data_IF_292840317539
#
_entry.id   IF_292840317539
#
_cell.length_a   1.000
_cell.length_b   1.000
_cell.length_c   1.000
_cell.angle_alpha   90.00
_cell.angle_beta   90.00
_cell.angle_gamma   90.00
#
_symmetry.space_group_name_H-M   'P 1'
#
loop_
_entity.id
_entity.type
_entity.pdbx_description
1 polymer ?
#
# COMPACT_ATOMS: atom_id res chain seq x y z
N UNK A 1 -12.14 20.00 -11.67
CA UNK A 1 -12.17 19.14 -11.46
C UNK A 1 -11.66 18.34 -10.31
N UNK A 2 -12.40 17.98 -9.89
CA UNK A 2 -11.77 17.05 -8.27
C UNK A 2 -11.27 15.85 -8.00
N UNK A 3 -9.88 16.01 -9.05
CA UNK A 3 -9.02 14.44 -8.93
C UNK A 3 -9.21 13.70 -7.99
N UNK A 4 -10.18 12.62 -8.12
CA UNK A 4 -10.58 11.74 -6.76
C UNK A 4 -9.63 10.98 -6.34
N UNK A 5 -8.62 10.79 -5.17
CA UNK A 5 -7.95 9.62 -5.18
C UNK A 5 -8.13 8.66 -3.93
N UNK A 6 -8.67 7.50 -4.39
CA UNK A 6 -8.52 6.45 -3.13
C UNK A 6 -7.28 6.12 -3.02
N UNK A 7 -6.94 6.30 -1.78
CA UNK A 7 -5.67 5.25 -0.87
C UNK A 7 -6.37 4.33 -0.37
N UNK A 8 -5.66 3.09 -0.78
CA UNK A 8 -6.17 2.00 -0.12
C UNK A 8 -4.99 1.04 0.86
N UNK A 9 -4.67 0.99 1.85
CA UNK A 9 -3.74 0.45 2.65
C UNK A 9 -3.91 -1.47 2.30
N UNK A 10 -3.15 -2.11 2.36
CA UNK A 10 -3.33 -3.76 2.32
C UNK A 10 -2.45 -4.33 3.45
N UNK A 11 -2.71 -5.25 4.20
CA UNK A 11 -1.71 -5.58 5.35
C UNK A 11 -1.79 -7.26 4.90
N UNK A 12 -0.34 -7.58 4.87
CA UNK A 12 0.44 -8.53 4.64
C UNK A 12 1.14 -9.46 5.76
N UNK A 13 0.76 -11.12 5.87
CA UNK A 13 1.83 -11.29 7.18
C UNK A 13 2.08 -13.00 6.35
N UNK A 14 3.29 -13.41 6.99
CA UNK A 14 3.81 -14.61 6.56
C UNK A 14 2.93 -15.61 5.96
N UNK A 15 3.32 -16.44 5.31
CA UNK A 15 2.06 -17.71 5.12
C UNK A 15 2.20 -18.67 5.84
N UNK A 16 0.96 -18.98 6.49
CA UNK A 16 0.50 -20.00 6.92
C UNK A 16 0.20 -19.43 8.26
N UNK A 17 -0.95 -20.22 9.19
CA UNK A 17 -1.53 -20.26 10.48
C UNK A 17 -0.89 -19.52 11.63
N UNK A 18 0.78 -19.28 11.44
CA UNK A 18 1.46 -18.95 12.56
C UNK A 18 1.40 -17.36 12.69
N UNK A 19 0.81 -16.64 12.78
CA UNK A 19 0.98 -15.23 13.50
C UNK A 19 1.69 -15.58 14.75
N UNK A 20 3.06 -15.31 14.29
CA UNK A 20 3.94 -15.67 15.50
C UNK A 20 3.81 -14.46 16.28
N UNK A 21 4.14 -14.76 17.53
CA UNK A 21 3.55 -14.08 18.54
C UNK A 21 5.16 -12.74 19.10
N UNK A 22 6.00 -12.55 17.54
CA UNK A 22 7.16 -11.75 17.76
C UNK A 22 6.88 -11.08 16.32
N UNK A 23 5.54 -10.61 15.95
CA UNK A 23 5.20 -9.80 14.87
C UNK A 23 5.85 -8.32 15.51
N UNK A 24 7.02 -8.05 14.64
CA UNK A 24 7.39 -6.20 15.24
C UNK A 24 6.14 -4.85 14.96
N UNK A 25 5.75 -5.80 13.93
CA UNK A 25 4.73 -4.73 14.08
C UNK A 25 3.18 -5.09 13.95
N UNK A 26 2.26 -4.69 15.15
CA UNK A 26 1.27 -5.41 15.42
C UNK A 26 0.07 -4.73 14.24
N UNK A 27 -0.27 -4.96 13.16
CA UNK A 27 -1.66 -5.17 12.51
C UNK A 27 -2.63 -6.18 13.27
N UNK A 28 -3.73 -5.49 12.93
CA UNK A 28 -4.87 -6.44 13.37
C UNK A 28 -5.07 -7.49 12.05
N UNK A 29 -4.81 -8.66 12.54
CA UNK A 29 -5.37 -9.27 11.29
C UNK A 29 -4.61 -9.23 9.57
N UNK A 30 -3.07 -9.42 9.32
CA UNK A 30 -3.04 -9.04 7.70
C UNK A 30 -3.30 -10.47 7.30
N UNK A 31 -3.59 -10.27 6.00
CA UNK A 31 -3.68 -10.94 5.09
C UNK A 31 -2.52 -12.21 4.73
N UNK A 32 -2.35 -13.18 4.59
CA UNK A 32 -1.43 -14.39 4.91
C UNK A 32 -1.12 -14.11 3.74
N UNK A 33 0.20 -14.67 3.05
CA UNK A 33 0.65 -14.37 2.19
C UNK A 33 0.33 -15.73 0.77
N UNK A 34 0.09 -16.69 1.36
CA UNK A 34 -0.93 -17.62 0.90
C UNK A 34 -2.20 -17.42 0.55
N UNK A 35 -3.02 -16.22 1.00
CA UNK A 35 -4.04 -16.17 0.70
C UNK A 35 -4.48 -14.99 -0.89
N UNK A 36 -5.56 -15.01 -0.86
CA UNK A 36 -5.92 -13.99 -1.94
C UNK A 36 -6.05 -13.06 -1.47
N UNK A 37 -6.64 -12.71 -0.37
CA UNK A 37 -6.87 -12.07 0.33
C UNK A 37 -8.32 -11.10 -0.16
N UNK A 38 -8.62 -9.43 -0.15
CA UNK A 38 -9.72 -8.88 -0.63
C UNK A 38 -9.04 -7.90 -1.60
N UNK A 39 -7.94 -7.39 -1.98
CA UNK A 39 -7.78 -6.61 -2.55
C UNK A 39 -8.08 -6.61 -4.28
N UNK A 40 -8.11 -7.99 -5.11
CA UNK A 40 -8.52 -7.98 -6.25
C UNK A 40 -10.14 -8.08 -5.68
N UNK A 41 -11.12 -8.45 -5.31
CA UNK A 41 -12.40 -8.42 -5.02
C UNK A 41 -12.86 -6.88 -5.09
N UNK A 42 -11.97 -6.05 -4.10
CA UNK A 42 -12.16 -4.63 -4.04
C UNK A 42 -12.32 -3.82 -5.46
N UNK A 43 -10.52 -4.44 -6.18
CA UNK A 43 -10.60 -3.80 -7.24
C UNK A 43 -11.91 -3.89 -8.35
N UNK A 44 -12.39 -4.93 -8.71
CA UNK A 44 -13.45 -5.59 -9.28
C UNK A 44 -14.86 -4.71 -9.02
N UNK A 45 -15.20 -4.79 -7.56
CA UNK A 45 -16.17 -3.93 -7.04
C UNK A 45 -16.09 -2.87 -7.86
N UNK A 46 -15.28 -1.97 -7.87
CA UNK A 46 -14.75 -0.60 -7.97
C UNK A 46 -16.02 -0.32 -9.62
N UNK A 47 -16.16 -1.39 -10.17
CA UNK A 47 -16.73 -1.60 -11.90
C UNK A 47 -18.18 -0.90 -11.38
N UNK A 48 -18.92 -0.55 -10.06
CA UNK A 48 -20.37 0.10 -10.05
C UNK A 48 -20.21 0.93 -9.58
N UNK A 49 -19.19 1.57 -9.42
CA UNK A 49 -19.31 3.48 -9.59
C UNK A 49 -18.92 4.19 -10.63
N UNK A 50 -19.97 4.99 -10.36
CA UNK A 50 -20.02 5.79 -11.28
C UNK A 50 -18.51 6.91 -11.57
N UNK A 51 -17.89 7.02 -12.91
CA UNK A 51 -16.80 7.60 -12.87
C UNK A 51 -15.54 6.88 -12.58
N UNK A 52 -15.75 5.66 -12.18
CA UNK A 52 -14.55 4.61 -11.57
C UNK A 52 -13.27 4.46 -12.70
N UNK A 53 -13.47 5.10 -13.81
CA UNK A 53 -12.67 5.67 -14.85
C UNK A 53 -11.39 6.32 -14.67
N UNK A 54 -12.16 7.51 -13.70
CA UNK A 54 -11.29 8.69 -13.54
C UNK A 54 -10.56 9.09 -12.54
N UNK A 55 -10.77 7.97 -10.99
CA UNK A 55 -10.56 7.51 -9.84
C UNK A 55 -8.80 7.11 -10.25
N UNK A 56 -7.99 8.15 -9.16
CA UNK A 56 -6.79 7.44 -8.93
C UNK A 56 -6.48 6.52 -7.76
N UNK A 57 -5.95 5.09 -7.89
CA UNK A 57 -6.22 4.46 -7.13
C UNK A 57 -4.77 4.14 -6.72
N UNK A 58 -4.44 4.60 -4.94
CA UNK A 58 -3.58 4.26 -4.57
C UNK A 58 -3.06 3.45 -3.79
N UNK A 59 -2.66 2.27 -4.43
CA UNK A 59 -2.39 0.74 -3.27
C UNK A 59 -0.94 0.74 -2.76
N UNK A 60 -1.20 0.58 -0.88
CA UNK A 60 -0.10 0.97 -0.21
C UNK A 60 0.18 -0.85 0.67
N UNK A 61 0.89 -1.36 0.15
CA UNK A 61 1.74 -2.40 0.53
C UNK A 61 2.17 -2.71 1.60
N UNK A 62 1.26 -3.02 3.43
CA UNK A 62 1.80 -3.07 4.48
C UNK A 62 2.40 -4.54 4.94
N UNK A 63 3.53 -4.77 4.24
CA UNK A 63 4.33 -6.23 5.08
C UNK A 63 4.27 -5.65 7.31
N UNK A 64 4.01 -7.05 7.24
CA UNK A 64 4.34 -7.14 9.08
C UNK A 64 5.34 -7.11 9.35
N UNK A 65 6.31 -8.02 8.55
CA UNK A 65 7.71 -8.46 8.80
C UNK A 65 8.35 -8.14 7.26
N UNK A 66 9.63 -7.24 7.85
CA UNK A 66 10.34 -7.02 6.76
C UNK A 66 11.34 -8.19 5.95
N UNK A 67 11.15 -8.96 6.09
CA UNK A 67 11.65 -10.25 5.39
C UNK A 67 10.88 -11.03 4.76
N UNK A 68 9.61 -10.39 4.44
CA UNK A 68 8.20 -10.35 3.16
C UNK A 68 8.26 -9.54 2.85
N UNK A 69 8.58 -8.28 2.54
CA UNK A 69 8.64 -7.13 1.73
C UNK A 69 8.31 -7.29 0.37
N UNK A 70 9.69 -8.26 -0.09
CA UNK A 70 9.63 -8.20 -1.63
C UNK A 70 8.77 -9.45 -2.26
N UNK A 71 8.08 -10.61 -1.74
CA UNK A 71 7.34 -11.39 -1.94
C UNK A 71 5.71 -10.80 -1.60
N UNK A 72 5.84 -9.88 -0.72
CA UNK A 72 4.43 -9.10 -0.45
C UNK A 72 4.18 -8.09 -1.92
N UNK A 73 5.07 -7.34 -2.72
CA UNK A 73 5.10 -6.65 -3.45
C UNK A 73 5.45 -7.52 -4.88
N UNK A 74 5.64 -8.60 -4.98
CA UNK A 74 5.39 -9.45 -6.26
C UNK A 74 4.13 -9.54 -5.74
N UNK A 75 3.73 -10.17 -5.18
CA UNK A 75 2.27 -10.48 -4.54
C UNK A 75 1.01 -9.42 -5.80
N UNK A 76 1.08 -8.60 -4.51
CA UNK A 76 0.67 -6.89 -5.01
C UNK A 76 0.50 -7.21 -6.43
N UNK A 77 1.69 -6.87 -7.28
CA UNK A 77 2.18 -6.62 -8.87
C UNK A 77 1.16 -7.71 -9.25
N UNK A 78 1.26 -8.99 -9.28
CA UNK A 78 0.31 -9.86 -9.53
C UNK A 78 -1.64 -10.02 -9.74
N UNK A 79 -1.41 -9.74 -8.73
CA UNK A 79 -3.02 -9.17 -8.65
C UNK A 79 -3.21 -7.93 -8.91
N UNK A 80 -2.57 -6.90 -9.03
CA UNK A 80 -3.12 -5.16 -10.07
C UNK A 80 -2.77 -5.53 -11.30
N UNK A 81 -1.37 -6.12 -12.14
CA UNK A 81 -1.38 -6.58 -12.93
C UNK A 81 -2.99 -6.12 -14.13
N UNK A 82 -4.23 -7.10 -13.92
CA UNK A 82 -4.84 -7.46 -14.63
C UNK A 82 -6.28 -6.06 -14.41
N UNK A 83 -5.59 -5.31 -13.41
CA UNK A 83 -6.64 -4.35 -13.04
C UNK A 83 -5.83 -2.77 -13.97
N UNK A 84 -4.88 -2.40 -14.47
CA UNK A 84 -3.76 -1.52 -14.48
C UNK A 84 -4.43 -0.99 -16.16
N UNK A 85 -4.84 -1.95 -16.70
CA UNK A 85 -5.57 -0.93 -17.56
C UNK A 85 -7.00 -0.88 -18.07
N UNK A 86 -7.41 -0.56 -16.73
CA UNK A 86 -8.67 -0.37 -16.27
C UNK A 86 -9.06 0.81 -15.35
N UNK A 87 -7.56 0.75 -14.77
CA UNK A 87 -8.05 2.32 -13.34
C UNK A 87 -6.36 2.23 -13.98
N UNK A 88 -5.85 3.64 -12.91
CA UNK A 88 -5.19 4.37 -12.64
C UNK A 88 -4.57 4.02 -11.54
N UNK A 89 -3.62 2.79 -11.88
CA UNK A 89 -3.50 2.00 -9.96
C UNK A 89 -1.51 2.57 -9.33
N UNK A 90 -1.39 3.10 -8.53
CA UNK A 90 -0.05 3.42 -8.12
C UNK A 90 0.11 2.63 -7.01
N UNK A 91 1.65 1.63 -6.85
CA UNK A 91 1.27 1.21 -6.16
C UNK A 91 2.22 1.94 -5.12
N UNK A 92 2.27 2.23 -3.56
CA UNK A 92 3.18 2.90 -3.31
C UNK A 92 3.75 1.76 -1.92
N UNK A 93 4.81 0.84 -2.57
CA UNK A 93 5.24 -0.18 -1.73
C UNK A 93 6.36 1.04 -1.42
N UNK A 94 7.77 -0.26 -0.45
CA UNK A 94 8.84 0.74 0.96
C UNK A 94 9.35 1.31 -0.17
N UNK A 95 9.97 0.42 -1.14
CA UNK A 95 11.16 1.30 -1.93
C UNK A 95 10.38 1.94 -2.53
N UNK A 96 9.13 2.41 -3.05
CA UNK A 96 8.88 3.87 -3.94
C UNK A 96 8.82 5.08 -2.66
N UNK A 97 8.37 4.75 -1.71
CA UNK A 97 8.48 5.68 -0.52
C UNK A 97 9.71 6.41 0.01
N UNK A 98 10.99 5.25 -0.37
CA UNK A 98 12.33 5.47 -0.06
C UNK A 98 12.54 6.03 -1.29
N UNK A 99 12.74 5.77 -2.51
CA UNK A 99 12.98 6.83 -3.64
C UNK A 99 12.17 8.04 -3.77
N UNK A 100 11.04 8.37 -3.01
CA UNK A 100 10.42 9.73 -2.50
C UNK A 100 11.37 10.31 -1.86
N UNK A 101 11.67 9.87 -0.68
CA UNK A 101 12.49 10.58 0.03
C UNK A 101 13.89 11.01 -0.75
N UNK A 102 14.32 10.08 -1.09
CA UNK A 102 15.56 10.40 -1.48
C UNK A 102 15.65 11.85 -2.55
N UNK A 103 14.57 11.62 -3.57
CA UNK A 103 14.68 13.03 -4.41
C UNK A 103 13.72 14.26 -3.74
N UNK A 104 12.91 13.88 -2.66
CA UNK A 104 12.62 15.04 -1.93
C UNK A 104 14.25 15.75 -0.60
N UNK A 105 14.85 14.53 -0.27
CA UNK A 105 16.32 15.19 0.25
C UNK A 105 17.26 16.00 -0.24
N UNK A 106 16.92 15.39 -1.78
CA UNK A 106 18.12 16.18 -2.78
C UNK A 106 16.92 17.48 -2.93
N UNK A 107 16.34 17.80 -2.79
CA UNK A 107 15.93 18.94 -3.37
C UNK A 107 15.72 20.31 -1.85
N UNK A 108 16.24 19.44 -0.96
CA UNK A 108 16.31 20.15 0.44
C UNK A 108 15.46 20.09 1.73
N UNK A 109 14.36 18.93 1.95
CA UNK A 109 13.01 18.84 2.33
C UNK A 109 13.98 18.58 3.87
N UNK A 110 13.58 18.49 4.88
CA UNK A 110 14.20 18.60 6.38
C UNK A 110 13.79 16.95 6.53
N UNK A 111 14.72 16.35 7.06
CA UNK A 111 14.65 14.68 7.56
C UNK A 111 13.51 14.65 8.58
N UNK A 112 12.77 15.40 9.78
CA UNK A 112 12.15 15.80 10.42
C UNK A 112 10.37 15.39 9.67
N UNK A 113 10.61 16.17 8.51
CA UNK A 113 9.90 15.88 7.57
C UNK A 113 10.02 14.75 6.45
N UNK A 114 10.73 14.09 6.35
CA UNK A 114 11.00 12.95 5.50
C UNK A 114 10.53 11.77 6.42
N UNK A 115 11.08 12.22 8.02
CA UNK A 115 10.46 11.24 8.71
C UNK A 115 8.90 10.53 8.93
N UNK A 116 8.10 11.73 8.37
CA UNK A 116 6.41 11.64 8.60
C UNK A 116 5.89 11.01 7.42
N UNK A 117 6.84 10.58 6.63
CA UNK A 117 6.45 9.90 5.19
C UNK A 117 7.31 8.60 5.04
N UNK A 118 6.52 7.42 6.39
CA UNK A 118 6.72 6.11 6.72
C UNK A 118 5.44 5.53 6.39
N UNK A 119 5.76 4.12 6.34
CA UNK A 119 4.69 3.00 6.60
C UNK A 119 4.97 2.14 7.73
N UNK A 120 6.07 2.63 8.25
CA UNK A 120 5.93 1.62 9.77
C UNK A 120 5.05 2.16 10.79
N UNK A 121 3.76 2.81 10.83
CA UNK A 121 2.73 2.59 11.93
C UNK A 121 1.80 3.56 11.51
N UNK A 122 0.78 2.73 12.12
CA UNK A 122 -0.64 3.56 11.65
C UNK A 122 -1.35 4.59 11.33
N UNK A 123 -0.89 5.79 12.31
CA UNK A 123 -0.57 7.35 12.13
C UNK A 123 -0.12 7.37 10.99
N UNK A 124 1.22 7.12 10.66
CA UNK A 124 1.70 7.68 9.10
C UNK A 124 0.91 7.07 8.12
N UNK A 125 0.49 5.82 8.09
CA UNK A 125 -0.30 5.40 6.79
C UNK A 125 -1.74 5.98 7.05
N UNK A 126 -2.07 6.61 7.71
CA UNK A 126 -3.24 7.77 8.34
C UNK A 126 -2.82 8.99 7.30
N UNK A 127 -1.61 9.66 7.77
CA UNK A 127 -1.18 11.08 7.18
C UNK A 127 -0.98 10.81 5.49
N UNK A 128 -1.09 9.73 5.22
CA UNK A 128 -0.96 10.02 2.90
C UNK A 128 -2.68 9.87 3.33
N UNK A 129 -3.31 8.92 3.87
CA UNK A 129 -5.05 9.04 3.42
C UNK A 129 -5.57 10.91 3.71
N UNK A 130 -4.76 11.40 4.30
CA UNK A 130 -5.40 12.79 5.29
C UNK A 130 -4.75 13.81 3.91
N UNK A 131 -3.92 14.09 3.46
CA UNK A 131 -3.26 14.98 2.72
C UNK A 131 -4.13 15.24 1.10
N UNK A 132 -5.05 14.48 1.02
CA UNK A 132 -5.60 14.72 -0.17
C UNK A 132 -6.74 16.24 0.14
#
# INVERSE_FOLDING_TARGET
>A
MTDFTMVVPTYWGRAGSESSRDDKIIFDHPTSLDENGTLARFLESLHILNGSEELIIVIIPVPNDPQITDAVVNKIEEILTPFRPRYDIVCLHQYAIERIKEQLAERGVSREALDLINLTNYAAVRNMCSSS
#
